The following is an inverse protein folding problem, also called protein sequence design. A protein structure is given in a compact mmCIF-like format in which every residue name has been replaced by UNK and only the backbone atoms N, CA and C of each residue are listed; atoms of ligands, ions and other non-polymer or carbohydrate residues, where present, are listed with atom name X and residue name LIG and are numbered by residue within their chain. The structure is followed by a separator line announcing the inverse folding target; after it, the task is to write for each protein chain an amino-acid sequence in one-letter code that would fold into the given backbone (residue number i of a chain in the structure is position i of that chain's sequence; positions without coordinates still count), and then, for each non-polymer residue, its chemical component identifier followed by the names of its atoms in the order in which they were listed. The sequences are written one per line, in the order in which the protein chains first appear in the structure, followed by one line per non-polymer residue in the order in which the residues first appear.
data_IF_946606437785
#
_entry.id   IF_946606437785
#
_cell.length_a   1.000
_cell.length_b   1.000
_cell.length_c   1.000
_cell.angle_alpha   90.00
_cell.angle_beta   90.00
_cell.angle_gamma   90.00
#
_symmetry.space_group_name_H-M   'P 1'
#
loop_
_entity.id
_entity.type
_entity.pdbx_description
1 polymer ?
#
# COMPACT_ATOMS: atom_id res chain seq x y z
N UNK A 1 3.77 3.41 43.44
CA UNK A 1 3.69 3.27 41.79
C UNK A 1 3.17 2.34 41.13
N UNK A 2 2.67 3.02 40.01
CA UNK A 2 2.33 1.60 39.16
C UNK A 2 3.28 0.98 38.36
N UNK A 3 2.96 -0.65 38.62
CA UNK A 3 4.25 -1.49 37.86
C UNK A 3 4.11 -0.83 36.31
N UNK A 4 5.45 -1.09 35.41
CA UNK A 4 5.25 -1.05 34.25
C UNK A 4 3.94 -2.50 33.54
N UNK A 5 3.54 -1.29 32.16
CA UNK A 5 2.74 -2.16 31.61
C UNK A 5 3.13 -3.66 30.96
N UNK A 6 2.30 -4.76 30.69
CA UNK A 6 3.15 -5.81 29.75
C UNK A 6 3.58 -5.98 28.51
N UNK A 7 2.61 -4.64 28.29
CA UNK A 7 3.46 -4.62 26.49
C UNK A 7 4.32 -3.75 26.34
N UNK A 8 4.39 -2.90 26.95
CA UNK A 8 5.60 -2.05 26.81
C UNK A 8 6.81 -2.99 27.42
N UNK A 9 6.84 -3.80 28.72
CA UNK A 9 7.55 -5.03 28.79
C UNK A 9 8.46 -5.79 27.49
N UNK A 10 7.18 -6.17 26.64
CA UNK A 10 7.60 -7.35 25.13
C UNK A 10 7.90 -6.22 24.53
N UNK A 11 7.75 -4.85 24.08
CA UNK A 11 8.40 -3.84 23.23
C UNK A 11 9.78 -3.66 23.44
N UNK A 12 9.93 -3.74 24.71
CA UNK A 12 11.30 -3.64 24.89
C UNK A 12 12.10 -4.65 24.53
N UNK A 13 11.69 -5.83 24.87
CA UNK A 13 12.79 -7.45 24.24
C UNK A 13 12.42 -7.31 22.89
N UNK A 14 11.70 -7.28 22.15
CA UNK A 14 11.37 -7.00 20.87
C UNK A 14 11.63 -5.47 20.07
N UNK A 15 12.86 -4.81 20.72
CA UNK A 15 13.52 -3.67 20.56
C UNK A 15 12.39 -2.84 19.65
N UNK A 16 11.34 -2.60 20.06
CA UNK A 16 10.26 -1.75 19.51
C UNK A 16 9.93 -0.64 19.86
N UNK A 17 10.85 -0.11 20.45
CA UNK A 17 10.00 0.93 21.31
C UNK A 17 11.04 2.51 21.07
N UNK A 18 10.64 3.76 21.24
CA UNK A 18 11.42 4.83 21.12
C UNK A 18 12.78 4.85 21.98
N UNK A 19 13.49 5.74 21.64
CA UNK A 19 14.84 5.73 23.00
C UNK A 19 14.30 6.54 24.15
N UNK A 20 13.28 7.36 23.79
CA UNK A 20 12.59 7.83 25.31
C UNK A 20 12.15 6.84 26.42
N UNK A 21 11.37 6.29 25.70
CA UNK A 21 10.60 5.10 26.33
C UNK A 21 11.52 3.49 26.81
N UNK A 22 12.47 3.67 25.84
CA UNK A 22 13.59 3.36 26.59
C UNK A 22 14.12 3.31 27.78
N UNK A 23 14.27 4.82 27.78
CA UNK A 23 15.04 5.21 29.02
C UNK A 23 13.82 5.06 30.15
N UNK A 24 12.57 5.54 29.92
CA UNK A 24 12.25 5.30 30.52
C UNK A 24 11.57 3.73 31.40
N UNK A 25 11.36 2.78 30.59
CA UNK A 25 11.61 1.39 30.83
C UNK A 25 13.07 1.13 31.71
N UNK A 26 14.01 1.69 31.53
CA UNK A 26 15.27 1.22 32.17
C UNK A 26 15.52 1.86 33.17
N UNK A 27 14.47 3.25 33.65
CA UNK A 27 14.45 3.59 34.70
C UNK A 27 13.70 3.28 35.83
N UNK A 28 12.52 2.24 35.19
CA UNK A 28 11.64 1.69 36.21
C UNK A 28 12.33 0.71 36.68
N UNK A 29 12.93 -0.23 35.77
CA UNK A 29 13.58 -1.11 36.22
C UNK A 29 14.92 -0.99 36.93
N UNK A 30 14.91 0.03 36.83
CA UNK A 30 16.55 0.68 38.31
C UNK A 30 15.60 0.41 39.53
N UNK A 31 14.67 1.04 39.96
CA UNK A 31 13.77 1.37 40.50
C UNK A 31 12.52 0.10 41.52
N UNK A 32 11.73 -0.85 40.49
CA UNK A 32 11.33 -1.48 40.69
C UNK A 32 11.94 -3.03 40.74
N UNK A 33 12.06 -3.42 41.93
CA UNK A 33 12.43 -5.02 42.01
C UNK A 33 11.49 -6.08 41.08
N UNK A 34 10.30 -5.70 41.73
CA UNK A 34 9.18 -6.94 41.04
C UNK A 34 9.39 -7.08 39.36
N UNK A 35 9.44 -5.65 38.80
CA UNK A 35 9.55 -5.67 37.56
C UNK A 35 10.77 -6.08 37.13
N UNK A 36 11.81 -5.94 37.39
CA UNK A 36 13.06 -6.40 37.12
C UNK A 36 13.30 -7.97 37.40
N UNK A 37 12.72 -8.83 38.25
CA UNK A 37 12.75 -10.20 38.44
C UNK A 37 11.48 -10.57 37.35
N UNK A 38 10.36 -10.07 37.09
CA UNK A 38 9.39 -10.10 35.76
C UNK A 38 10.14 -10.30 34.57
N UNK A 39 10.92 -9.24 34.43
CA UNK A 39 11.92 -9.09 33.19
C UNK A 39 13.09 -10.18 33.06
N UNK A 40 13.82 -10.78 33.85
CA UNK A 40 14.57 -12.00 33.73
C UNK A 40 14.00 -13.31 33.61
N UNK A 41 13.14 -13.79 34.38
CA UNK A 41 11.79 -14.47 33.85
C UNK A 41 11.54 -14.62 32.70
N UNK A 42 10.87 -13.42 31.91
CA UNK A 42 11.04 -13.33 30.29
C UNK A 42 12.21 -13.53 29.48
N UNK A 43 13.64 -13.10 29.56
CA UNK A 43 14.41 -13.49 29.50
C UNK A 43 14.91 -14.64 28.94
N UNK A 44 15.22 -15.41 30.61
CA UNK A 44 15.84 -16.33 30.58
C UNK A 44 14.33 -17.43 29.56
N UNK A 45 13.33 -17.32 29.44
CA UNK A 45 12.44 -18.11 28.42
C UNK A 45 12.53 -17.87 27.08
N UNK A 46 12.79 -16.23 27.04
CA UNK A 46 13.64 -16.04 25.70
C UNK A 46 15.11 -16.91 25.00
N UNK A 47 15.93 -16.69 25.48
CA UNK A 47 17.07 -17.07 25.75
C UNK A 47 16.99 -18.86 25.83
N UNK A 48 16.03 -19.53 25.79
CA UNK A 48 15.76 -21.24 26.15
C UNK A 48 15.60 -21.09 24.48
N UNK A 49 14.37 -21.01 24.01
CA UNK A 49 14.13 -20.70 22.82
C UNK A 49 14.92 -20.33 21.51
N UNK A 50 15.74 -19.15 21.91
CA UNK A 50 16.63 -18.75 20.65
C UNK A 50 17.60 -20.13 20.82
N UNK A 51 17.96 -21.30 21.50
CA UNK A 51 18.80 -22.13 21.70
C UNK A 51 18.17 -23.36 20.57
N UNK A 52 17.24 -23.01 20.56
CA UNK A 52 16.41 -24.57 19.92
C UNK A 52 17.21 -24.87 18.60
N UNK A 53 17.55 -26.34 17.96
CA UNK A 53 18.29 -26.20 17.07
C UNK A 53 17.44 -26.00 15.72
N UNK A 54 17.31 -25.19 14.43
CA UNK A 54 16.82 -24.50 13.54
C UNK A 54 17.10 -26.13 12.71
N UNK A 55 15.85 -26.99 12.23
CA UNK A 55 15.11 -27.83 11.63
C UNK A 55 15.55 -27.70 10.16
N UNK A 56 16.41 -28.65 9.86
CA UNK A 56 16.56 -28.61 8.55
C UNK A 56 15.59 -29.40 7.52
N UNK A 57 14.79 -28.28 6.65
CA UNK A 57 13.56 -28.89 5.65
C UNK A 57 13.79 -29.66 4.54
N UNK A 58 13.23 -30.96 4.82
CA UNK A 58 13.57 -32.09 3.65
C UNK A 58 13.58 -31.21 2.48
N UNK A 59 14.71 -31.87 1.62
CA UNK A 59 14.97 -32.07 0.26
C UNK A 59 13.56 -31.60 -0.68
N UNK A 60 13.48 -30.38 -1.36
CA UNK A 60 12.12 -30.37 -2.01
C UNK A 60 10.91 -29.96 -1.39
N UNK A 61 10.92 -29.03 -0.06
CA UNK A 61 10.05 -29.04 0.77
C UNK A 61 9.13 -27.69 -0.09
N UNK A 62 9.73 -26.33 -0.41
CA UNK A 62 9.61 -25.30 -0.75
C UNK A 62 8.98 -25.46 -2.40
N UNK A 63 9.31 -26.69 -3.19
CA UNK A 63 8.81 -27.39 -4.51
C UNK A 63 7.15 -27.90 -3.96
N UNK A 64 7.05 -28.02 -2.94
CA UNK A 64 5.78 -29.12 -2.68
C UNK A 64 4.84 -28.36 -2.11
N UNK A 65 5.32 -27.17 -1.28
CA UNK A 65 4.58 -25.82 -1.02
C UNK A 65 4.06 -24.92 -2.19
N UNK A 66 4.81 -24.81 -2.84
CA UNK A 66 4.80 -23.80 -4.02
C UNK A 66 3.64 -24.56 -4.90
N UNK A 67 3.85 -26.08 -5.24
CA UNK A 67 3.02 -26.64 -5.98
C UNK A 67 1.59 -26.48 -5.58
N UNK A 68 1.21 -26.33 -4.15
CA UNK A 68 0.03 -26.07 -3.56
C UNK A 68 -0.67 -25.34 -3.86
N UNK A 69 0.22 -23.76 -3.52
CA UNK A 69 -0.26 -22.51 -3.61
C UNK A 69 -0.99 -22.21 -5.52
N UNK A 70 -2.16 -22.12 -4.92
CA UNK A 70 -2.94 -21.51 -6.28
C UNK A 70 -2.40 -19.91 -7.16
N UNK A 71 -2.07 -19.88 -7.78
CA UNK A 71 -1.37 -18.36 -8.34
C UNK A 71 -2.76 -17.42 -8.27
N UNK A 72 -2.94 -16.90 -7.75
CA UNK A 72 -3.64 -15.69 -8.21
C UNK A 72 -3.46 -15.05 -9.50
N UNK A 73 -4.43 -15.59 -10.55
CA UNK A 73 -4.52 -15.22 -11.63
C UNK A 73 -5.69 -13.81 -11.31
N UNK A 74 -5.24 -12.75 -12.56
CA UNK A 74 -5.77 -11.55 -12.78
C UNK A 74 -6.92 -11.98 -13.67
N UNK A 75 -8.21 -12.01 -13.41
CA UNK A 75 -9.24 -12.59 -14.56
C UNK A 75 -9.07 -11.66 -16.05
N UNK A 76 -9.28 -12.30 -17.06
CA UNK A 76 -8.93 -10.97 -18.31
C UNK A 76 -10.53 -10.54 -18.35
N UNK A 77 -11.83 -10.69 -17.70
CA UNK A 77 -12.51 -9.73 -17.30
C UNK A 77 -12.15 -8.17 -16.92
N UNK A 78 -11.20 -8.31 -15.62
CA UNK A 78 -10.37 -7.26 -15.27
C UNK A 78 -9.87 -6.08 -16.36
N UNK A 79 -9.09 -6.95 -17.06
CA UNK A 79 -8.26 -6.07 -18.07
C UNK A 79 -9.77 -5.49 -18.96
N UNK A 80 -10.54 -6.29 -19.86
CA UNK A 80 -11.36 -5.58 -20.17
C UNK A 80 -12.54 -4.32 -19.57
N UNK A 81 -12.97 -4.36 -18.31
CA UNK A 81 -13.35 -3.41 -17.53
C UNK A 81 -12.66 -2.10 -17.42
N UNK A 82 -11.28 -2.12 -17.21
CA UNK A 82 -9.99 -1.09 -17.40
C UNK A 82 -10.10 -0.52 -18.95
N UNK A 83 -10.44 -0.77 -20.25
CA UNK A 83 -10.58 -0.62 -21.03
C UNK A 83 -11.48 0.27 -21.44
N UNK A 84 -13.13 -0.16 -21.05
CA UNK A 84 -14.37 0.51 -21.72
C UNK A 84 -14.08 1.87 -20.90
N UNK A 85 -14.21 2.36 -20.16
CA UNK A 85 -13.70 3.88 -19.90
C UNK A 85 -13.16 4.55 -20.93
N UNK A 86 -12.21 4.02 -21.05
CA UNK A 86 -11.17 4.66 -22.38
C UNK A 86 -12.15 4.76 -23.74
N UNK A 87 -12.19 3.50 -24.06
CA UNK A 87 -13.53 3.39 -25.80
C UNK A 87 -14.81 4.27 -25.51
N UNK A 88 -15.59 4.61 -24.68
CA UNK A 88 -16.34 5.40 -24.19
C UNK A 88 -16.31 7.12 -24.37
N UNK A 89 -14.97 7.57 -23.46
CA UNK A 89 -14.65 8.69 -23.54
C UNK A 89 -14.07 9.30 -24.87
N UNK A 90 -13.36 8.43 -25.57
CA UNK A 90 -12.45 8.39 -27.41
C UNK A 90 -14.31 8.65 -28.21
N UNK A 91 -15.00 7.77 -27.92
CA UNK A 91 -16.43 7.93 -28.55
C UNK A 91 -17.01 9.15 -28.19
N UNK A 92 -17.36 9.50 -27.36
CA UNK A 92 -17.98 10.68 -27.11
C UNK A 92 -17.08 11.96 -27.18
N UNK A 93 -15.57 11.94 -27.07
CA UNK A 93 -15.37 13.13 -27.70
C UNK A 93 -15.40 13.01 -29.45
N UNK A 94 -15.40 11.77 -29.85
CA UNK A 94 -15.13 12.04 -31.45
C UNK A 94 -16.69 12.37 -31.64
N UNK A 95 -17.79 12.17 -31.21
CA UNK A 95 -19.18 12.19 -31.53
C UNK A 95 -19.34 14.13 -31.27
N UNK A 96 -18.75 14.49 -29.98
CA UNK A 96 -18.88 15.94 -29.84
C UNK A 96 -18.48 16.73 -30.46
N UNK A 97 -16.86 15.81 -31.28
CA UNK A 97 -16.22 17.12 -32.33
C UNK A 97 -16.95 16.96 -33.75
N UNK A 98 -17.73 15.82 -34.08
CA UNK A 98 -18.41 16.11 -35.25
C UNK A 98 -19.68 16.67 -34.92
N UNK A 99 -20.31 16.95 -34.00
CA UNK A 99 -21.37 17.78 -33.70
C UNK A 99 -21.15 19.29 -33.73
N UNK A 100 -20.01 19.54 -33.50
CA UNK A 100 -19.55 20.75 -33.31
C UNK A 100 -19.27 20.73 -34.90
N UNK A 101 -18.54 19.92 -35.74
CA UNK A 101 -18.27 20.11 -36.75
C UNK A 101 -19.33 20.44 -37.70
N UNK A 102 -20.17 19.72 -37.61
CA UNK A 102 -21.79 20.07 -38.38
C UNK A 102 -22.34 21.31 -38.30
N UNK A 103 -21.70 22.44 -37.36
CA UNK A 103 -22.44 23.81 -36.98
C UNK A 103 -21.07 24.50 -37.35
N UNK A 104 -19.85 23.94 -37.55
CA UNK A 104 -18.65 24.91 -37.54
C UNK A 104 -17.67 25.18 -39.11
N UNK A 105 -18.86 25.02 -39.95
CA UNK A 105 -17.58 25.43 -41.31
C UNK A 105 -18.37 26.04 -42.57
N UNK A 106 -20.11 25.58 -41.84
CA UNK A 106 -20.54 26.69 -43.23
C UNK A 106 -20.35 28.19 -42.77
N UNK A 107 -20.89 28.72 -41.05
CA UNK A 107 -20.66 29.53 -40.53
C UNK A 107 -19.57 29.89 -40.57
N UNK A 108 -18.21 29.66 -40.66
CA UNK A 108 -17.22 29.84 -40.75
C UNK A 108 -16.58 30.79 -42.19
N UNK A 109 -17.00 29.90 -43.26
CA UNK A 109 -16.96 29.99 -44.32
C UNK A 109 -17.71 31.56 -44.86
N UNK A 110 -19.29 31.63 -43.79
CA UNK A 110 -19.88 32.75 -44.28
C UNK A 110 -19.54 33.71 -43.92
N UNK A 111 -19.13 33.73 -42.58
CA UNK A 111 -18.37 34.70 -41.36
C UNK A 111 -16.79 35.12 -42.83
N UNK A 112 -16.42 34.57 -43.00
CA UNK A 112 -14.82 34.81 -43.59
C UNK A 112 -15.33 35.53 -45.10
N UNK A 113 -16.06 35.18 -45.60
CA UNK A 113 -16.42 35.84 -47.03
C UNK A 113 -17.23 37.01 -46.92
N UNK A 114 -18.12 37.20 -45.60
CA UNK A 114 -18.56 38.46 -45.24
C UNK A 114 -17.78 39.40 -44.78
N UNK A 115 -16.83 39.05 -44.20
CA UNK A 115 -15.49 40.09 -43.64
C UNK A 115 -14.69 40.66 -44.90
N UNK A 116 -14.46 40.02 -45.67
CA UNK A 116 -13.87 40.20 -46.83
C UNK A 116 -14.26 41.51 -47.85
N UNK A 117 -15.60 40.89 -48.09
CA UNK A 117 -16.35 41.83 -48.92
C UNK A 117 -16.56 43.49 -48.21
N UNK A 118 -16.23 43.69 -46.49
CA UNK A 118 -16.49 44.58 -45.90
C UNK A 118 -15.30 45.03 -45.80
N UNK A 119 -14.36 44.48 -45.87
CA UNK A 119 -12.86 45.41 -46.08
C UNK A 119 -12.47 45.61 -47.25
N UNK A 120 -13.26 45.95 -48.53
CA UNK A 120 -13.22 46.49 -49.82
C UNK A 120 -14.05 47.50 -50.19
N UNK A 121 -14.97 47.82 -49.03
CA UNK A 121 -15.67 49.66 -49.34
C UNK A 121 -15.47 50.05 -48.54
#
# INVERSE_FOLDING_TARGET
MKCLDPAEMYSYLDEDLTDQKKADVENHLASCRKCRQSMEKKQRMLEALKNIPCYKTPKGFTNQIMSKIKPVRPSPSDWFKAGTAAVIFITAVSLLFFAFSKQGLADFAVNFFQSAINLSR
#
